data_IF_479814559926
#
_entry.id   IF_479814559926
#
_cell.length_a   1.000
_cell.length_b   1.000
_cell.length_c   1.000
_cell.angle_alpha   90.00
_cell.angle_beta   90.00
_cell.angle_gamma   90.00
#
_symmetry.space_group_name_H-M   'P 1'
#
loop_
_entity.id
_entity.type
_entity.pdbx_description
1 polymer ?
#
# COMPACT_ATOMS: atom_id res chain seq x y z
N UNK A 1 8.80 -11.76 -19.24
CA UNK A 1 7.97 -10.48 -19.30
C UNK A 1 6.11 -11.07 -18.45
N UNK A 2 5.82 -9.76 -17.41
CA UNK A 2 4.69 -10.04 -16.87
C UNK A 2 2.93 -9.82 -17.56
N UNK A 3 3.00 -9.53 -18.79
CA UNK A 3 2.08 -9.31 -19.46
C UNK A 3 1.46 -7.87 -19.32
N UNK A 4 0.40 -7.79 -20.52
CA UNK A 4 -0.03 -6.60 -20.03
C UNK A 4 -0.63 -6.07 -18.90
N UNK A 5 -0.52 -4.66 -18.27
CA UNK A 5 -0.82 -4.08 -16.91
C UNK A 5 -2.21 -4.01 -17.27
N UNK A 6 -3.23 -3.35 -18.51
CA UNK A 6 -4.44 -3.15 -18.77
C UNK A 6 -5.03 -4.29 -18.81
N UNK A 7 -4.66 -5.39 -19.08
CA UNK A 7 -5.60 -7.02 -19.21
C UNK A 7 -5.35 -7.42 -17.83
N UNK A 8 -4.48 -6.86 -17.15
CA UNK A 8 -4.22 -7.63 -15.34
C UNK A 8 -5.47 -6.30 -14.96
N UNK A 9 -5.71 -5.53 -14.99
CA UNK A 9 -6.75 -4.65 -14.19
C UNK A 9 -7.93 -5.00 -14.26
N UNK A 10 -8.10 -5.12 -16.01
CA UNK A 10 -10.09 -6.05 -16.23
C UNK A 10 -9.73 -7.18 -15.89
N UNK A 11 -8.85 -7.66 -15.99
CA UNK A 11 -9.13 -9.19 -14.84
C UNK A 11 -9.60 -9.36 -13.65
N UNK A 12 -8.84 -8.10 -12.95
CA UNK A 12 -9.41 -8.24 -11.35
C UNK A 12 -10.25 -6.98 -11.11
N UNK A 13 -11.11 -6.37 -12.34
CA UNK A 13 -12.09 -5.68 -12.35
C UNK A 13 -13.51 -6.31 -12.40
N UNK A 14 -13.12 -7.54 -12.83
CA UNK A 14 -14.62 -8.56 -12.48
C UNK A 14 -14.62 -9.34 -11.15
N UNK A 15 -13.86 -9.18 -10.35
CA UNK A 15 -13.61 -9.66 -8.56
C UNK A 15 -14.38 -8.25 -7.77
N UNK A 16 -14.29 -7.17 -8.73
CA UNK A 16 -14.28 -5.97 -7.47
C UNK A 16 -15.24 -5.92 -6.48
N UNK A 17 -16.50 -6.48 -7.46
CA UNK A 17 -17.95 -6.65 -5.97
C UNK A 17 -17.77 -7.93 -4.90
N UNK A 18 -16.56 -8.76 -4.95
CA UNK A 18 -16.37 -10.02 -4.45
C UNK A 18 -16.08 -9.46 -3.05
N UNK A 19 -16.81 -10.08 -1.96
CA UNK A 19 -16.41 -9.86 -0.49
C UNK A 19 -15.11 -10.35 0.32
N UNK A 20 -14.21 -10.74 -0.64
CA UNK A 20 -12.64 -11.22 -0.13
C UNK A 20 -12.01 -10.42 -1.46
N UNK A 21 -12.25 -9.30 -1.71
CA UNK A 21 -11.51 -8.69 -2.72
C UNK A 21 -11.91 -7.14 -2.08
N UNK A 22 -10.64 -6.26 -2.16
CA UNK A 22 -10.49 -4.95 -1.61
C UNK A 22 -9.90 -4.11 -2.67
N UNK A 23 -10.74 -3.05 -3.67
CA UNK A 23 -10.19 -2.56 -4.41
C UNK A 23 -9.70 -1.48 -3.77
N UNK A 24 -8.38 -0.87 -3.68
CA UNK A 24 -7.77 0.21 -3.66
C UNK A 24 -6.48 0.49 -4.46
N UNK A 25 -6.55 2.03 -4.70
CA UNK A 25 -5.06 2.54 -5.34
C UNK A 25 -4.65 3.05 -4.73
N UNK A 26 -3.32 3.01 -5.54
CA UNK A 26 -1.99 3.87 -5.03
C UNK A 26 -2.57 5.39 -4.24
N UNK A 27 -3.39 6.01 -5.12
CA UNK A 27 -3.95 7.60 -5.02
C UNK A 27 -4.10 7.76 -3.90
N UNK A 28 -5.44 6.92 -3.85
CA UNK A 28 -6.24 6.59 -2.53
C UNK A 28 -5.22 6.56 -1.27
N UNK A 29 -4.46 6.02 -0.97
CA UNK A 29 -3.35 5.64 -0.21
C UNK A 29 -2.35 6.21 -0.13
N UNK A 30 -1.85 7.23 -0.84
CA UNK A 30 -0.99 8.57 -0.62
C UNK A 30 -1.51 9.33 -0.11
N UNK A 31 -2.93 9.81 -0.97
CA UNK A 31 -3.46 11.00 -0.14
C UNK A 31 -3.55 11.03 1.03
N UNK A 32 -4.27 9.94 1.79
CA UNK A 32 -4.55 9.85 2.99
C UNK A 32 -4.19 8.45 3.65
N UNK A 33 -3.20 7.70 4.06
CA UNK A 33 -1.93 6.57 4.33
C UNK A 33 -3.13 6.45 5.35
N UNK A 34 -3.35 7.28 6.83
CA UNK A 34 -4.20 6.59 7.92
C UNK A 34 -5.47 5.95 7.43
N UNK A 35 -6.27 7.06 6.47
CA UNK A 35 -7.56 6.22 5.91
C UNK A 35 -7.44 4.84 5.66
N UNK A 36 -6.27 5.03 4.30
CA UNK A 36 -6.07 3.86 3.40
C UNK A 36 -5.22 2.29 4.68
N UNK A 37 -5.04 2.66 5.55
CA UNK A 37 -4.64 1.71 6.28
C UNK A 37 -5.79 1.28 6.98
N UNK A 38 -6.62 2.21 7.78
CA UNK A 38 -8.08 2.05 8.28
C UNK A 38 -8.91 1.01 7.13
N UNK A 39 -9.36 1.58 5.90
CA UNK A 39 -9.67 0.52 5.44
C UNK A 39 -9.41 -0.81 4.91
N UNK A 40 -7.74 -0.86 5.26
CA UNK A 40 -7.35 -2.06 5.18
C UNK A 40 -7.98 -2.72 6.55
N UNK A 41 -7.73 -2.45 7.42
CA UNK A 41 -8.07 -3.05 9.05
C UNK A 41 -9.73 -3.29 9.20
N UNK A 42 -10.54 -2.33 8.48
CA UNK A 42 -11.82 -3.02 8.41
C UNK A 42 -12.28 -4.26 7.87
N UNK A 43 -11.41 -4.05 6.40
CA UNK A 43 -11.68 -5.56 5.48
C UNK A 43 -10.77 -6.75 6.19
N UNK A 44 -10.34 -6.73 6.69
CA UNK A 44 -9.76 -7.80 7.76
C UNK A 44 -9.84 -8.35 9.47
N UNK A 45 -11.44 -7.21 9.57
CA UNK A 45 -11.48 -6.92 10.96
C UNK A 45 -10.90 -7.27 12.24
N UNK A 46 -9.89 -6.47 11.79
CA UNK A 46 -8.90 -5.66 13.03
C UNK A 46 -9.24 -4.70 13.86
N UNK A 47 -9.46 -4.87 14.94
CA UNK A 47 -9.55 -4.04 16.07
C UNK A 47 -8.21 -2.95 16.62
N UNK A 48 -7.70 -1.79 15.65
CA UNK A 48 -7.34 -1.08 16.04
C UNK A 48 -7.53 0.67 16.51
N UNK A 49 -6.52 1.21 17.31
CA UNK A 49 -6.50 2.32 17.75
C UNK A 49 -6.25 3.42 16.45
N UNK A 50 -6.45 4.45 17.15
CA UNK A 50 -6.00 5.65 15.74
C UNK A 50 -4.56 6.06 16.02
N UNK A 51 -4.30 5.55 16.53
CA UNK A 51 -2.09 5.48 16.94
C UNK A 51 -1.56 4.44 16.27
N UNK A 52 -2.28 3.63 16.08
CA UNK A 52 -2.11 2.31 15.39
C UNK A 52 -1.68 2.84 13.91
N UNK A 53 -3.31 3.45 13.44
CA UNK A 53 -2.92 3.86 11.96
C UNK A 53 -2.09 4.94 11.23
N UNK A 54 -1.90 6.10 12.76
CA UNK A 54 -0.85 7.10 13.01
C UNK A 54 0.54 6.62 12.59
N UNK A 55 0.84 5.69 13.61
CA UNK A 55 1.97 4.19 13.79
C UNK A 55 2.23 4.27 12.07
N UNK A 56 1.24 3.55 11.52
CA UNK A 56 1.33 3.10 10.24
C UNK A 56 1.60 3.81 9.44
N UNK A 57 1.02 5.47 9.11
CA UNK A 57 0.84 6.52 8.01
C UNK A 57 2.80 6.84 8.23
N UNK A 58 3.46 7.06 9.34
CA UNK A 58 4.24 7.57 9.33
C UNK A 58 5.52 6.87 9.18
N UNK A 59 5.84 5.43 9.55
CA UNK A 59 6.40 3.86 9.20
C UNK A 59 6.21 4.11 7.88
N UNK A 60 5.03 3.85 6.62
CA UNK A 60 5.12 3.52 5.60
C UNK A 60 5.25 5.30 4.54
N UNK A 61 5.41 6.24 5.05
CA UNK A 61 5.68 7.54 4.59
C UNK A 61 6.82 7.42 3.46
N UNK A 62 7.24 7.43 2.27
CA UNK A 62 8.38 7.56 1.64
C UNK A 62 9.94 8.02 2.30
N UNK A 63 9.33 8.53 3.19
CA UNK A 63 10.98 9.20 3.75
C UNK A 63 11.08 7.91 4.85
N UNK A 64 10.67 7.69 5.69
CA UNK A 64 10.76 6.74 6.74
C UNK A 64 11.14 4.93 5.70
N UNK A 65 10.73 4.76 5.12
CA UNK A 65 10.83 4.18 3.85
C UNK A 65 12.42 4.40 3.52
N UNK A 66 12.41 5.24 2.99
CA UNK A 66 13.89 5.96 1.79
C UNK A 66 14.99 5.56 3.22
N UNK A 67 14.97 5.87 4.07
CA UNK A 67 16.10 5.91 5.60
C UNK A 67 15.97 4.42 5.68
N UNK A 68 15.04 3.44 5.64
CA UNK A 68 14.83 1.95 5.53
C UNK A 68 15.51 1.09 4.43
N UNK A 69 15.50 1.99 3.60
CA UNK A 69 15.98 1.35 2.09
C UNK A 69 17.07 0.57 1.95
N UNK A 70 18.50 0.57 2.42
CA UNK A 70 19.86 0.13 2.14
C UNK A 70 19.59 -1.49 3.31
N UNK A 71 18.88 -1.29 4.16
CA UNK A 71 18.66 -2.67 5.13
C UNK A 71 17.35 -4.10 4.23
N UNK A 72 16.67 -2.78 3.71
CA UNK A 72 15.13 -3.74 3.35
C UNK A 72 15.56 -3.99 1.72
N UNK A 73 15.93 -3.57 0.80
CA UNK A 73 16.87 -3.61 -0.20
C UNK A 73 17.64 -3.48 -0.90
N UNK A 74 18.74 -3.10 0.07
CA UNK A 74 20.08 -3.67 -0.09
C UNK A 74 20.70 -2.65 -1.02
N UNK A 75 21.47 -2.76 -2.01
CA UNK A 75 22.34 -1.89 -2.49
C UNK A 75 20.90 -1.12 -3.95
N UNK A 76 20.28 -1.92 -3.99
CA UNK A 76 19.29 -1.27 -5.06
C UNK A 76 18.17 0.14 -4.23
N UNK A 77 18.12 -0.27 -3.02
CA UNK A 77 17.28 1.36 -2.04
C UNK A 77 17.77 2.44 -3.01
N UNK A 78 19.05 2.43 -3.23
CA UNK A 78 19.16 3.97 -3.38
C UNK A 78 18.35 4.15 -4.70
N UNK A 79 18.62 3.22 -5.70
CA UNK A 79 17.83 3.31 -7.18
C UNK A 79 16.54 3.38 -6.94
N UNK A 80 16.07 2.94 -6.08
CA UNK A 80 14.39 2.78 -5.91
C UNK A 80 13.88 3.88 -5.30
N UNK A 81 14.23 4.43 -4.38
CA UNK A 81 14.20 5.97 -3.67
C UNK A 81 14.77 6.74 -4.00
N UNK A 82 15.66 6.85 -5.47
CA UNK A 82 16.14 7.76 -5.84
C UNK A 82 15.32 9.21 -5.53
N UNK A 83 14.28 9.63 -5.60
CA UNK A 83 13.69 10.97 -5.23
C UNK A 83 13.90 11.36 -3.88
#
# INVERSE_FOLDING_TARGET
PWGSYIEYLCTWNKYIDKENVLPITYEEIKENPALGAKKISTFFELNLNEKDFQGVAERTSFKAMKEKSKTTHGEFGEILFRK
#
